data_IF_980551926394
#
_entry.id   IF_980551926394
#
_cell.length_a   1.000
_cell.length_b   1.000
_cell.length_c   1.000
_cell.angle_alpha   90.00
_cell.angle_beta   90.00
_cell.angle_gamma   90.00
#
_symmetry.space_group_name_H-M   'P 1'
#
loop_
_entity.id
_entity.type
_entity.pdbx_description
1 polymer ?
#
# COMPACT_ATOMS: atom_id res chain seq x y z
N UNK A 1 0.65 -8.89 53.78
CA UNK A 1 -0.21 -7.60 53.07
C UNK A 1 -0.21 -6.70 52.77
N UNK A 2 0.56 -6.09 51.62
CA UNK A 2 0.53 -5.03 51.32
C UNK A 2 0.81 -4.50 49.86
N UNK A 3 0.15 -4.35 48.92
CA UNK A 3 0.15 -4.05 47.77
C UNK A 3 1.58 -3.69 47.12
N UNK A 4 2.08 -4.03 46.07
CA UNK A 4 2.56 -3.51 44.79
C UNK A 4 1.83 -2.74 43.59
N UNK A 5 2.60 -1.52 44.08
CA UNK A 5 1.89 -0.73 43.23
C UNK A 5 2.90 -0.67 41.55
N UNK A 6 1.47 -0.88 40.51
CA UNK A 6 1.71 -1.30 39.32
C UNK A 6 2.18 0.48 38.73
N UNK A 7 3.39 0.11 38.23
CA UNK A 7 3.64 1.29 37.11
C UNK A 7 2.92 0.99 35.87
N UNK A 8 2.00 1.80 35.95
CA UNK A 8 1.05 2.17 34.42
C UNK A 8 1.86 2.62 33.35
N UNK A 9 2.62 2.36 32.75
CA UNK A 9 3.63 2.82 31.39
C UNK A 9 2.23 3.57 31.32
N UNK A 10 2.82 4.93 31.42
CA UNK A 10 2.21 6.41 30.10
C UNK A 10 2.77 6.39 29.23
N UNK A 11 2.17 5.98 28.09
CA UNK A 11 1.91 6.33 26.81
C UNK A 11 1.54 7.88 26.64
N UNK A 12 2.81 8.49 25.67
CA UNK A 12 2.93 9.88 26.03
C UNK A 12 2.63 10.13 24.44
N UNK A 13 0.86 10.87 25.01
CA UNK A 13 -0.04 11.23 24.07
C UNK A 13 0.52 12.28 22.57
N UNK A 14 1.74 12.96 23.23
CA UNK A 14 2.89 13.24 21.77
C UNK A 14 2.82 12.69 20.66
N UNK A 15 3.47 11.81 21.10
CA UNK A 15 4.13 10.57 19.94
C UNK A 15 2.97 9.91 18.96
N UNK A 16 1.96 9.54 19.47
CA UNK A 16 0.29 9.13 18.74
C UNK A 16 -0.31 10.65 17.69
N UNK A 17 -0.40 11.76 18.24
CA UNK A 17 -0.51 12.99 18.11
C UNK A 17 0.74 13.19 16.47
N UNK A 18 2.07 13.04 16.73
CA UNK A 18 2.95 13.31 15.20
C UNK A 18 2.30 12.01 14.15
N UNK A 19 2.00 10.90 14.80
CA UNK A 19 1.97 9.35 13.78
C UNK A 19 0.93 9.46 13.05
N UNK A 20 -0.41 10.29 13.35
CA UNK A 20 -1.71 10.60 13.01
C UNK A 20 -2.16 11.80 11.67
N UNK A 21 -0.68 12.70 12.18
CA UNK A 21 -0.68 13.51 11.17
C UNK A 21 0.32 13.53 10.40
N UNK A 22 1.42 13.19 10.52
CA UNK A 22 2.46 12.22 9.23
C UNK A 22 1.53 11.73 8.31
N UNK A 23 0.57 10.79 8.28
CA UNK A 23 -0.32 9.80 7.80
C UNK A 23 -0.90 10.59 6.83
N UNK A 24 -2.23 11.52 7.48
CA UNK A 24 -2.38 12.14 6.69
C UNK A 24 -2.11 13.45 5.85
N UNK A 25 -0.91 14.12 6.64
CA UNK A 25 -0.08 14.52 5.05
C UNK A 25 0.30 13.42 4.21
N UNK A 26 0.92 13.01 4.19
CA UNK A 26 1.63 11.62 3.33
C UNK A 26 -0.23 11.55 1.90
N UNK A 27 -1.05 11.39 2.83
CA UNK A 27 -2.46 11.02 2.05
C UNK A 27 -2.42 11.96 0.93
N UNK A 28 -2.48 13.32 1.77
CA UNK A 28 -2.60 14.50 0.93
C UNK A 28 -2.07 14.87 0.07
N UNK A 29 -0.82 14.64 -0.01
CA UNK A 29 0.02 14.37 -1.17
C UNK A 29 0.03 13.84 -2.15
N UNK A 30 -1.44 12.98 -2.11
CA UNK A 30 -1.89 12.32 -3.58
C UNK A 30 -3.24 12.98 -3.68
N UNK A 31 -3.46 13.76 -4.53
CA UNK A 31 -5.04 14.40 -4.58
C UNK A 31 -6.08 13.64 -5.65
N UNK A 32 -5.21 12.95 -6.26
CA UNK A 32 -6.06 11.96 -7.21
C UNK A 32 -5.58 10.39 -7.45
N UNK A 33 -6.13 9.72 -7.63
CA UNK A 33 -5.99 8.36 -8.17
C UNK A 33 -4.69 8.59 -9.48
N UNK A 34 -4.87 9.53 -10.07
CA UNK A 34 -3.76 9.52 -11.05
C UNK A 34 -2.71 9.90 -10.74
N UNK A 35 -2.19 11.14 -9.85
CA UNK A 35 -1.15 11.72 -9.27
C UNK A 35 -0.46 9.96 -8.40
N UNK A 36 -1.44 9.34 -7.68
CA UNK A 36 -0.78 8.22 -6.75
C UNK A 36 -0.41 7.29 -7.74
N UNK A 37 -1.05 6.46 -8.62
CA UNK A 37 -0.40 5.92 -9.71
C UNK A 37 1.12 6.10 -10.60
N UNK A 38 1.71 7.97 -10.84
CA UNK A 38 2.45 7.90 -11.43
C UNK A 38 3.41 7.93 -10.25
N UNK A 39 3.31 8.27 -8.58
CA UNK A 39 4.34 8.47 -7.89
C UNK A 39 4.53 7.04 -7.87
N UNK A 40 3.61 6.04 -7.79
CA UNK A 40 3.80 4.21 -7.51
C UNK A 40 4.94 3.97 -8.48
N UNK A 41 4.59 4.33 -9.84
CA UNK A 41 5.05 3.86 -10.72
C UNK A 41 6.68 4.34 -10.80
N UNK A 42 7.06 5.72 -10.50
CA UNK A 42 8.09 5.98 -10.23
C UNK A 42 8.87 5.18 -8.49
N UNK A 43 8.69 5.21 -7.42
CA UNK A 43 8.37 4.28 -6.71
C UNK A 43 8.86 2.93 -7.27
N UNK A 44 8.36 1.94 -7.19
CA UNK A 44 8.43 0.98 -8.15
C UNK A 44 9.71 0.75 -9.10
N UNK A 45 10.11 1.81 -9.65
CA UNK A 45 10.90 2.18 -11.24
C UNK A 45 12.26 1.86 -10.04
N UNK A 46 12.50 2.93 -8.66
CA UNK A 46 13.37 2.99 -8.04
C UNK A 46 13.35 1.73 -6.76
N UNK A 47 12.36 1.14 -6.67
CA UNK A 47 12.71 -0.67 -6.06
C UNK A 47 13.53 -1.09 -6.85
N UNK A 48 13.66 -0.93 -8.04
CA UNK A 48 14.42 -2.14 -9.60
C UNK A 48 13.10 -2.37 -9.86
N UNK A 49 12.35 -2.47 -9.88
CA UNK A 49 11.06 -3.54 -10.66
C UNK A 49 11.04 -3.16 -12.29
N UNK A 50 10.93 -3.94 -12.87
CA UNK A 50 11.24 -3.77 -14.54
C UNK A 50 10.11 -3.91 -15.01
N UNK A 51 9.60 -3.00 -16.45
CA UNK A 51 8.64 -2.71 -17.28
C UNK A 51 7.33 -2.19 -16.58
N UNK A 52 7.21 -1.25 -15.78
CA UNK A 52 6.40 -0.66 -14.58
C UNK A 52 5.78 0.24 -15.62
N UNK A 53 4.39 -0.54 -16.28
CA UNK A 53 3.24 0.01 -16.50
C UNK A 53 2.15 0.54 -16.08
N UNK A 54 1.71 1.91 -16.56
CA UNK A 54 0.52 2.12 -16.14
C UNK A 54 -0.36 1.58 -17.45
N UNK A 55 -1.66 1.32 -17.17
CA UNK A 55 -2.86 0.65 -17.86
C UNK A 55 -3.84 0.86 -17.66
N UNK A 56 -4.12 2.16 -16.98
CA UNK A 56 -5.53 2.81 -16.45
C UNK A 56 -6.02 3.21 -17.76
N UNK A 57 -7.13 3.24 -17.92
CA UNK A 57 -8.05 3.11 -19.60
C UNK A 57 -9.18 2.39 -19.69
N UNK A 58 -9.26 2.22 -21.13
CA UNK A 58 -9.92 1.23 -21.96
C UNK A 58 -9.45 -0.36 -22.04
N UNK A 59 -7.93 -0.51 -21.19
CA UNK A 59 -7.65 -1.52 -21.36
C UNK A 59 -7.53 -2.25 -20.24
N UNK A 60 -8.44 -1.70 -19.19
CA UNK A 60 -7.81 -1.58 -17.74
C UNK A 60 -8.35 -3.29 -17.13
N UNK A 61 -9.52 -3.80 -17.36
CA UNK A 61 -10.11 -5.18 -16.98
C UNK A 61 -9.32 -5.07 -15.82
N UNK A 62 -9.09 -4.04 -14.58
CA UNK A 62 -9.36 -3.72 -12.88
C UNK A 62 -7.99 -3.67 -12.91
N UNK A 63 -7.40 -3.61 -13.66
CA UNK A 63 -5.99 -3.24 -13.18
C UNK A 63 -5.26 -1.41 -13.18
N UNK A 64 -3.89 -0.92 -12.52
CA UNK A 64 -3.99 0.26 -12.75
C UNK A 64 -2.52 0.19 -12.84
N UNK A 65 -1.35 -0.52 -12.26
CA UNK A 65 -0.32 -0.63 -12.64
C UNK A 65 0.13 -2.55 -12.70
N UNK A 66 1.03 -2.16 -13.86
CA UNK A 66 1.51 -3.91 -14.05
C UNK A 66 3.44 -3.65 -13.98
N UNK A 67 3.90 -4.74 -13.32
CA UNK A 67 5.15 -4.37 -13.38
C UNK A 67 5.76 -6.18 -13.39
N UNK A 68 7.32 -6.23 -14.00
CA UNK A 68 8.06 -7.64 -13.55
C UNK A 68 8.54 -6.98 -11.90
N UNK A 69 8.87 -8.23 -11.08
CA UNK A 69 9.54 -8.44 -10.04
C UNK A 69 10.70 -9.56 -9.88
N UNK A 70 11.14 -9.64 -9.03
CA UNK A 70 12.10 -11.29 -8.48
C UNK A 70 10.81 -11.97 -7.71
N UNK A 71 10.44 -13.00 -7.71
CA UNK A 71 9.78 -14.29 -7.69
C UNK A 71 10.82 -15.57 -6.57
N UNK A 72 10.21 -16.76 -6.26
CA UNK A 72 11.16 -17.28 -5.98
C UNK A 72 12.22 -18.22 -7.22
N UNK A 73 13.39 -18.51 -6.59
CA UNK A 73 14.22 -18.90 -7.31
C UNK A 73 14.79 -17.72 -7.95
N UNK A 74 14.58 -16.47 -8.53
CA UNK A 74 15.14 -15.83 -8.99
C UNK A 74 14.17 -16.00 -10.31
N UNK A 75 12.92 -16.31 -10.55
CA UNK A 75 12.13 -16.16 -11.75
C UNK A 75 11.20 -14.62 -11.87
N UNK A 76 11.20 -14.57 -12.99
CA UNK A 76 10.83 -12.97 -13.06
C UNK A 76 8.92 -13.40 -12.79
N UNK A 77 8.14 -12.61 -11.97
CA UNK A 77 6.99 -12.73 -12.01
C UNK A 77 5.71 -11.03 -12.60
N UNK A 78 4.98 -11.64 -13.06
CA UNK A 78 3.84 -10.73 -13.24
C UNK A 78 3.38 -10.32 -12.05
N UNK A 79 3.36 -8.79 -11.64
CA UNK A 79 2.57 -8.28 -10.56
C UNK A 79 1.75 -7.21 -11.33
N UNK A 80 0.15 -7.05 -10.41
CA UNK A 80 -0.97 -6.14 -10.40
C UNK A 80 -0.51 -5.01 -9.32
N UNK A 81 -1.48 -4.21 -9.37
CA UNK A 81 -1.60 -2.82 -8.59
C UNK A 81 -3.21 -2.42 -8.41
N UNK A 82 -4.13 -2.37 -7.66
CA UNK A 82 -5.18 -2.05 -7.45
C UNK A 82 -4.95 -0.73 -7.01
N UNK A 83 -5.06 0.46 -7.21
CA UNK A 83 -5.08 1.54 -6.91
C UNK A 83 -5.89 2.72 -6.55
N UNK A 84 -6.67 2.88 -5.02
CA UNK A 84 -7.33 3.74 -4.71
C UNK A 84 -6.53 5.02 -3.44
N UNK A 85 -7.06 6.16 -4.18
CA UNK A 85 -6.44 7.35 -2.99
C UNK A 85 -7.67 7.71 -1.75
N UNK A 86 -8.72 7.16 -2.04
CA UNK A 86 -9.73 7.03 -0.63
C UNK A 86 -9.36 5.40 0.06
N UNK A 87 -9.69 5.53 1.56
CA UNK A 87 -10.34 4.13 2.67
C UNK A 87 -11.50 3.54 1.54
N UNK A 88 -10.69 2.15 1.74
CA UNK A 88 -11.40 1.18 0.97
C UNK A 88 -12.35 0.85 2.16
N UNK A 89 -13.89 1.10 1.68
CA UNK A 89 -14.85 0.93 3.05
C UNK A 89 -15.61 -0.39 2.80
N UNK A 90 -16.60 -1.05 3.83
CA UNK A 90 -17.89 -1.34 3.67
C UNK A 90 -18.59 -0.87 3.35
N UNK A 91 -19.20 -0.06 3.26
CA UNK A 91 -20.60 0.85 3.69
C UNK A 91 -20.61 1.33 1.71
N UNK A 92 -21.89 1.43 1.46
CA UNK A 92 -22.37 2.26 0.03
C UNK A 92 -22.39 3.28 0.26
N UNK A 93 -21.47 3.86 0.90
CA UNK A 93 -21.99 5.61 1.04
C UNK A 93 -20.98 6.38 -0.47
N UNK A 94 -21.32 7.23 -0.81
CA UNK A 94 -20.69 7.94 -1.97
C UNK A 94 -19.24 8.60 -1.80
N UNK A 95 -18.45 7.99 -1.20
CA UNK A 95 -16.62 8.41 -1.05
C UNK A 95 -16.14 7.19 -0.51
N UNK A 96 -16.70 6.23 -0.20
CA UNK A 96 -15.88 4.81 -0.07
C UNK A 96 -15.60 4.13 -1.44
N UNK A 97 -14.43 3.80 -1.35
CA UNK A 97 -14.28 2.67 -2.43
C UNK A 97 -14.46 1.19 -2.16
N UNK A 98 -16.05 0.82 -2.77
CA UNK A 98 -16.86 -0.40 -2.08
C UNK A 98 -15.58 -1.46 -2.15
N UNK A 99 -16.03 -2.26 -1.36
CA UNK A 99 -14.56 -3.28 -1.25
C UNK A 99 -15.65 -4.39 -2.34
N UNK A 100 -16.45 -4.40 -2.28
CA UNK A 100 -17.24 -5.17 -3.33
C UNK A 100 -16.45 -4.67 -5.02
N UNK A 101 -16.29 -3.20 -5.24
CA UNK A 101 -15.96 -2.99 -6.66
C UNK A 101 -14.00 -3.92 -6.66
N UNK A 102 -13.31 -3.09 -5.63
CA UNK A 102 -12.12 -3.50 -5.35
C UNK A 102 -11.93 -5.54 -5.44
N UNK A 103 -13.13 -5.92 -4.55
CA UNK A 103 -13.26 -7.77 -4.98
C UNK A 103 -13.32 -8.29 -6.91
N UNK A 104 -14.13 -7.29 -7.27
CA UNK A 104 -14.39 -7.77 -8.77
C UNK A 104 -13.06 -7.41 -9.36
N UNK A 105 -12.35 -6.24 -9.20
CA UNK A 105 -11.27 -5.79 -9.62
C UNK A 105 -9.78 -6.47 -10.14
N UNK A 106 -9.92 -7.48 -8.85
CA UNK A 106 -8.84 -8.33 -8.13
C UNK A 106 -9.42 -9.60 -8.93
N UNK A 107 -10.48 -10.08 -9.06
CA UNK A 107 -10.52 -11.04 -9.38
C UNK A 107 -10.61 -11.11 -11.13
N UNK A 108 -10.74 -9.84 -11.81
CA UNK A 108 -10.77 -9.57 -13.35
C UNK A 108 -8.90 -9.94 -13.40
N UNK A 109 -8.06 -9.10 -12.28
CA UNK A 109 -7.14 -9.34 -12.17
C UNK A 109 -6.37 -10.77 -13.09
N UNK A 110 -6.70 -11.44 -11.29
CA UNK A 110 -6.23 -13.14 -11.41
C UNK A 110 -6.93 -13.68 -12.44
N UNK A 111 -8.20 -13.51 -12.76
CA UNK A 111 -8.67 -14.64 -13.58
C UNK A 111 -8.52 -14.47 -15.50
N UNK A 112 -7.59 -13.15 -15.61
CA UNK A 112 -7.50 -12.96 -16.96
C UNK A 112 -6.20 -12.72 -16.92
N UNK A 113 -5.47 -13.48 -18.54
CA UNK A 113 -4.14 -13.02 -18.83
C UNK A 113 -4.01 -11.57 -18.84
N UNK A 114 -3.08 -10.63 -19.04
CA UNK A 114 -2.36 -9.54 -19.44
C UNK A 114 -1.58 -10.50 -20.99
N UNK A 115 -1.99 -9.67 -22.23
CA UNK A 115 -1.56 -10.06 -23.50
C UNK A 115 -0.47 -9.45 -23.76
N UNK A 116 0.80 -9.87 -23.74
CA UNK A 116 1.75 -8.92 -23.86
C UNK A 116 2.27 -8.50 -25.10
N UNK A 117 3.10 -7.78 -25.16
CA UNK A 117 3.84 -6.95 -26.35
C UNK A 117 3.90 -7.94 -27.92
N UNK A 118 4.56 -9.11 -27.73
CA UNK A 118 4.32 -10.44 -28.71
C UNK A 118 3.43 -11.13 -28.79
N UNK A 119 2.18 -10.65 -28.25
CA UNK A 119 1.24 -11.76 -27.79
C UNK A 119 0.68 -12.93 -26.95
N UNK A 120 1.69 -13.17 -26.39
CA UNK A 120 2.14 -14.33 -24.95
C UNK A 120 1.14 -13.53 -24.12
N UNK A 121 0.65 -15.18 -23.02
CA UNK A 121 -0.59 -14.29 -22.22
C UNK A 121 0.38 -14.56 -21.14
N UNK A 122 0.69 -13.71 -20.53
CA UNK A 122 1.12 -13.22 -18.56
C UNK A 122 0.28 -13.09 -18.09
N UNK A 123 0.19 -14.29 -16.51
CA UNK A 123 -0.46 -14.56 -15.48
C UNK A 123 -0.07 -13.54 -14.81
N UNK A 124 -1.16 -12.98 -13.56
CA UNK A 124 -0.32 -12.13 -12.30
C UNK A 124 -0.75 -13.40 -11.01
N UNK A 125 0.83 -13.06 -10.85
CA UNK A 125 1.12 -14.09 -9.49
C UNK A 125 0.69 -13.50 -8.66
N UNK A 126 0.45 -12.10 -8.50
CA UNK A 126 -0.02 -11.48 -6.78
C UNK A 126 -0.24 -9.93 -7.40
N UNK A 127 -1.62 -9.99 -6.46
CA UNK A 127 -2.08 -8.45 -6.85
C UNK A 127 -2.13 -7.84 -5.67
N UNK A 128 -1.59 -6.14 -5.59
CA UNK A 128 -1.43 -5.63 -4.54
C UNK A 128 -2.67 -4.37 -4.83
N UNK A 129 -3.23 -4.06 -3.42
CA UNK A 129 -4.30 -3.32 -3.54
C UNK A 129 -3.94 -2.07 -2.26
N UNK A 130 -3.22 -0.79 -3.03
CA UNK A 130 -2.70 -0.11 -2.67
C UNK A 130 -3.61 0.98 -2.37
N UNK A 131 -3.23 2.06 -0.70
CA UNK A 131 -4.13 3.43 -0.84
C UNK A 131 -3.21 3.83 0.50
N UNK A 132 -3.15 5.25 0.22
CA UNK A 132 -2.12 5.90 1.38
C UNK A 132 -3.02 6.16 2.27
N UNK A 133 -4.02 6.02 2.61
CA UNK A 133 -5.34 6.00 3.45
C UNK A 133 -5.42 4.59 4.44
N UNK A 134 -5.62 4.73 5.60
CA UNK A 134 -5.89 3.26 6.46
C UNK A 134 -6.74 2.62 5.88
N UNK A 135 -6.40 1.08 5.48
CA UNK A 135 -7.66 0.12 5.03
C UNK A 135 -8.24 -0.39 6.35
N UNK A 136 -9.86 -0.71 6.16
CA UNK A 136 -10.72 -0.90 7.06
C UNK A 136 -9.82 -2.69 7.45
N UNK A 137 -9.68 -2.92 8.70
CA UNK A 137 -9.81 -4.40 8.93
C UNK A 137 -10.72 -5.49 8.64
N UNK A 138 -12.25 -4.79 8.49
CA UNK A 138 -13.23 -5.91 8.09
C UNK A 138 -13.25 -5.82 6.51
N UNK A 139 -13.00 -4.89 5.86
CA UNK A 139 -12.64 -4.93 4.48
C UNK A 139 -11.79 -5.75 3.92
N UNK A 140 -10.24 -5.42 4.39
CA UNK A 140 -9.36 -6.50 4.06
C UNK A 140 -9.65 -7.78 4.57
N UNK A 141 -10.30 -8.20 5.52
CA UNK A 141 -10.70 -9.46 5.84
C UNK A 141 -11.79 -10.32 4.59
N UNK A 142 -13.29 -9.42 4.34
CA UNK A 142 -13.56 -9.94 3.80
C UNK A 142 -13.48 -9.69 2.12
N UNK A 143 -12.42 -9.42 1.70
CA UNK A 143 -11.80 -9.68 0.37
C UNK A 143 -10.81 -10.94 0.50
N UNK A 144 -9.88 -10.76 1.47
CA UNK A 144 -9.16 -12.36 1.73
C UNK A 144 -9.92 -13.24 1.59
N UNK A 145 -10.98 -13.14 2.37
CA UNK A 145 -12.00 -14.51 2.59
C UNK A 145 -12.27 -14.57 1.06
N UNK A 146 -13.00 -13.98 0.45
CA UNK A 146 -13.26 -14.26 -0.72
C UNK A 146 -11.98 -14.60 -1.65
N UNK A 147 -11.11 -14.48 -1.63
CA UNK A 147 -9.88 -14.65 -2.50
C UNK A 147 -9.07 -16.03 -2.05
N UNK A 148 -9.79 -16.54 -1.37
CA UNK A 148 -8.66 -17.66 -0.82
C UNK A 148 -8.12 -18.77 -1.48
N UNK A 149 -8.84 -18.50 -2.55
CA UNK A 149 -8.68 -20.05 -3.18
C UNK A 149 -8.43 -19.17 -5.24
N UNK A 150 -8.32 -18.54 -5.38
CA UNK A 150 -8.28 -17.78 -6.80
C UNK A 150 -6.70 -17.31 -6.87
N UNK A 151 -6.51 -16.62 -5.95
CA UNK A 151 -4.63 -16.12 -5.57
C UNK A 151 -4.30 -15.34 -5.04
N UNK A 152 -2.82 -14.58 -5.04
CA UNK A 152 -2.58 -14.06 -3.90
C UNK A 152 -2.79 -12.61 -3.75
N UNK A 153 -3.15 -12.08 -3.00
CA UNK A 153 -3.47 -10.56 -2.82
C UNK A 153 -2.62 -10.15 -1.33
N UNK A 154 -2.20 -8.89 -1.24
CA UNK A 154 -1.52 -8.52 -0.58
C UNK A 154 -2.38 -6.69 -0.39
N UNK A 155 -2.27 -6.00 0.66
CA UNK A 155 -2.79 -5.12 0.76
C UNK A 155 -1.33 -3.78 1.38
N UNK A 156 -1.14 -2.84 0.75
CA UNK A 156 -0.29 -1.92 0.88
C UNK A 156 -0.89 -0.61 1.00
N UNK A 157 -1.78 -0.53 2.40
CA UNK A 157 -2.13 0.59 2.56
C UNK A 157 -1.87 1.38 3.43
N UNK A 158 -1.83 3.06 3.86
CA UNK A 158 -1.49 3.57 4.83
C UNK A 158 0.09 3.80 5.22
N UNK A 159 0.08 3.51 6.68
CA UNK A 159 1.70 3.34 7.19
C UNK A 159 2.67 2.12 6.63
N UNK A 160 2.23 1.46 5.73
CA UNK A 160 2.97 0.10 5.24
C UNK A 160 3.42 0.68 4.02
N UNK A 161 2.18 1.61 3.25
CA UNK A 161 2.68 2.24 2.04
C UNK A 161 3.68 3.39 2.03
N UNK A 162 3.70 4.43 3.33
CA UNK A 162 4.56 5.48 3.93
C UNK A 162 5.88 5.09 4.11
N UNK A 163 6.16 3.94 4.71
CA UNK A 163 7.24 2.81 5.38
C UNK A 163 8.13 2.49 4.17
N UNK A 164 6.80 1.98 3.02
CA UNK A 164 7.89 1.71 1.51
C UNK A 164 8.48 3.18 0.75
N UNK A 165 7.67 4.27 0.59
CA UNK A 165 8.15 5.20 0.19
C UNK A 165 9.90 5.89 0.86
N UNK A 166 9.35 6.34 2.46
CA UNK A 166 10.71 6.37 3.46
C UNK A 166 11.78 5.36 3.01
N UNK A 167 11.75 4.19 2.69
CA UNK A 167 12.40 2.90 2.15
C UNK A 167 13.60 3.58 0.55
N UNK A 168 12.14 3.86 0.16
CA UNK A 168 13.21 3.80 -1.86
C UNK A 168 12.76 5.49 -2.20
N UNK A 169 12.39 5.99 -1.67
CA UNK A 169 12.02 7.29 -2.27
C UNK A 169 11.95 8.26 -1.20
N UNK A 170 13.05 8.36 0.00
CA UNK A 170 12.91 9.86 0.66
C UNK A 170 13.03 10.85 0.41
N UNK A 171 13.30 11.46 -0.52
CA UNK A 171 13.22 12.77 -1.06
C UNK A 171 11.67 13.17 -1.25
N UNK A 172 11.00 12.37 -2.11
CA UNK A 172 9.61 12.09 -2.11
C UNK A 172 8.46 13.06 -0.89
N UNK A 173 9.30 12.38 -0.12
CA UNK A 173 8.22 12.82 1.49
C UNK A 173 8.94 14.12 1.97
N UNK A 174 10.35 14.87 1.48
CA UNK A 174 11.34 15.99 1.70
C UNK A 174 9.99 16.75 0.76
N UNK A 175 9.71 16.75 -0.48
CA UNK A 175 9.62 18.05 -0.95
C UNK A 175 7.63 18.22 -1.53
N UNK A 176 6.99 16.99 -1.14
CA UNK A 176 5.76 16.98 -1.54
C UNK A 176 5.30 16.86 -0.26
N UNK A 177 5.39 16.44 0.74
CA UNK A 177 4.32 16.22 2.14
C UNK A 177 4.92 16.76 3.10
N UNK A 178 6.78 17.10 3.68
CA UNK A 178 7.16 17.67 4.34
C UNK A 178 6.99 16.77 5.63
N UNK A 179 6.64 15.38 5.56
CA UNK A 179 6.22 14.29 7.06
C UNK A 179 8.04 13.87 7.55
N UNK A 180 8.72 13.88 6.36
CA UNK A 180 9.75 12.95 6.77
C UNK A 180 10.72 13.65 8.12
N UNK A 181 10.91 14.50 8.16
CA UNK A 181 11.43 15.00 9.78
C UNK A 181 10.59 14.50 10.86
N UNK A 182 9.57 14.28 10.93
CA UNK A 182 8.69 13.93 12.21
C UNK A 182 8.90 11.75 11.72
N UNK A 183 8.76 11.41 11.11
CA UNK A 183 8.90 9.69 10.31
C UNK A 183 10.47 9.71 10.78
N UNK A 184 11.59 10.32 10.67
CA UNK A 184 12.84 9.91 10.63
C UNK A 184 12.83 9.74 12.52
N UNK A 185 12.13 11.07 13.17
CA UNK A 185 12.30 11.37 14.29
C UNK A 185 11.80 9.87 15.14
N UNK A 186 10.67 9.23 14.78
CA UNK A 186 10.07 8.14 15.07
C UNK A 186 10.51 7.25 15.36
N UNK A 187 11.63 6.96 13.85
CA UNK A 187 12.28 5.73 13.45
C UNK A 187 13.69 5.62 14.46
N UNK A 188 14.04 7.16 14.95
CA UNK A 188 14.98 6.67 15.67
C UNK A 188 14.74 6.69 17.08
N UNK A 189 13.60 6.98 17.52
CA UNK A 189 13.54 6.59 18.70
C UNK A 189 13.01 5.15 18.83
N UNK A 190 12.44 4.31 18.05
CA UNK A 190 12.47 3.02 18.29
C UNK A 190 13.77 2.25 17.78
N UNK A 191 14.61 2.65 17.44
CA UNK A 191 16.06 1.92 16.95
C UNK A 191 16.28 2.00 18.44
N UNK A 192 16.55 3.60 19.40
CA UNK A 192 17.27 3.29 20.77
C UNK A 192 16.69 2.41 21.79
N UNK A 193 15.29 2.28 21.38
CA UNK A 193 14.26 1.72 22.38
C UNK A 193 14.68 0.42 22.58
N UNK A 194 15.38 -0.39 21.24
CA UNK A 194 15.76 -1.52 20.97
C UNK A 194 17.04 -2.13 21.61
N UNK A 195 17.85 -1.41 20.97
CA UNK A 195 19.12 -0.94 21.67
C UNK A 195 19.42 -1.33 23.29
N UNK A 196 18.45 -0.75 23.99
CA UNK A 196 18.62 -0.55 25.33
C UNK A 196 18.13 -1.90 26.32
N UNK A 197 17.68 -2.99 25.08
CA UNK A 197 17.17 -4.35 26.29
C UNK A 197 17.90 -4.71 26.06
#
# INVERSE_FOLDING_TARGET
MGKRARDAKVADPSRKMNRASDLAQFAEAFPTEEHLREALATLFSKMGREDVRIVHGSREKGKDILFFGPGGLNERRLYACVVKNDRIGGAAGNHDAGAQTVLNQIQMSLSEPFIGDKGEELWIDTVYVISPVECASGAIESIQNALRRIGQVEFWCGRKLLDLFAMYWPTFLWFESGVLQAYLSALKASIQEDSAS
#
